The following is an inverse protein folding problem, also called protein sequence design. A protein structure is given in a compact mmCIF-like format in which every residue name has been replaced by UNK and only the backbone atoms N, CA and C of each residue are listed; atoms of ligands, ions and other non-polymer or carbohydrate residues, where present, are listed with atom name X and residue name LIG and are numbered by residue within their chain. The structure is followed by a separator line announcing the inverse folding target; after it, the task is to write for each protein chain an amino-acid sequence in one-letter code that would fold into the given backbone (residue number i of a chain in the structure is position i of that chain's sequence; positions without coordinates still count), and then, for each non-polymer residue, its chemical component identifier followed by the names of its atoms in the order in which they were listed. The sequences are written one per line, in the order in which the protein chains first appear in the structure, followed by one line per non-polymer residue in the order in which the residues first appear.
data_IF_338510051212
#
_entry.id   IF_338510051212
#
_cell.length_a   1.000
_cell.length_b   1.000
_cell.length_c   1.000
_cell.angle_alpha   90.00
_cell.angle_beta   90.00
_cell.angle_gamma   90.00
#
_symmetry.space_group_name_H-M   'P 1'
#
loop_
_entity.id
_entity.type
_entity.pdbx_description
1 polymer ?
#
# COMPACT_ATOMS: atom_id res chain seq x y z
N UNK A 1 18.23 -5.84 15.49
CA UNK A 1 16.71 -6.38 14.42
C UNK A 1 15.89 -5.61 13.32
N UNK A 2 16.15 -5.22 12.44
CA UNK A 2 15.00 -4.28 11.55
C UNK A 2 13.80 -4.66 11.87
N UNK A 3 12.92 -4.08 12.84
CA UNK A 3 12.06 -4.21 12.84
C UNK A 3 10.99 -3.35 12.24
N UNK A 4 10.26 -3.84 10.94
CA UNK A 4 9.22 -3.60 10.04
C UNK A 4 8.16 -2.90 10.74
N UNK A 5 8.11 -1.78 10.76
CA UNK A 5 7.09 -0.88 11.25
C UNK A 5 6.26 -0.55 10.31
N UNK A 6 4.83 -0.74 10.97
CA UNK A 6 3.53 -0.16 9.69
C UNK A 6 3.85 1.03 9.74
N UNK A 7 4.30 1.36 7.82
CA UNK A 7 3.63 3.01 7.34
C UNK A 7 2.49 3.40 6.97
N UNK A 8 2.01 2.72 6.18
CA UNK A 8 0.58 3.13 5.67
C UNK A 8 -0.01 2.02 5.27
N UNK A 9 -1.28 2.55 5.24
CA UNK A 9 -2.90 1.64 4.86
C UNK A 9 -3.25 2.05 3.33
N UNK A 10 -3.18 0.68 2.78
CA UNK A 10 -3.36 0.66 1.19
C UNK A 10 -5.12 0.41 1.09
N UNK A 11 -5.84 1.05 0.86
CA UNK A 11 -6.95 1.00 -0.14
C UNK A 11 -7.58 0.07 -0.71
N UNK A 12 -6.87 -0.51 -1.64
CA UNK A 12 -7.38 -1.31 -2.98
C UNK A 12 -5.95 -1.77 -3.22
N UNK A 13 -6.16 -3.39 -3.95
CA UNK A 13 -5.49 -4.59 -4.34
C UNK A 13 -4.55 -3.65 -5.79
N UNK A 14 -5.28 -2.73 -6.45
CA UNK A 14 -4.43 -2.04 -7.66
C UNK A 14 -3.04 -1.06 -7.17
N UNK A 15 -3.57 -0.56 -5.85
CA UNK A 15 -2.82 0.26 -5.56
C UNK A 15 -1.71 -0.51 -4.84
N UNK A 16 -1.75 -1.55 -4.39
CA UNK A 16 -1.21 -2.34 -3.35
C UNK A 16 0.16 -2.73 -4.38
N UNK A 17 -0.63 -3.42 -6.08
CA UNK A 17 0.15 -3.63 -6.74
C UNK A 17 1.68 -2.79 -7.43
N UNK A 18 0.72 -1.74 -7.58
CA UNK A 18 1.64 -0.51 -8.39
C UNK A 18 2.56 -0.36 -6.85
N UNK A 19 2.26 0.30 -5.85
CA UNK A 19 3.20 0.31 -4.97
C UNK A 19 4.10 -0.28 -4.70
N UNK A 20 3.81 -1.87 -4.67
CA UNK A 20 4.72 -2.59 -4.55
C UNK A 20 5.71 -2.89 -5.37
N UNK A 21 5.16 -2.41 -7.32
CA UNK A 21 6.37 -2.58 -7.94
C UNK A 21 7.44 -1.18 -8.27
N UNK A 22 6.77 -0.43 -7.60
CA UNK A 22 7.40 0.96 -7.27
C UNK A 22 8.87 0.99 -6.21
N UNK A 23 8.13 0.27 -5.24
CA UNK A 23 9.04 0.20 -4.39
C UNK A 23 10.05 -1.29 -4.47
N UNK A 24 9.92 -2.14 -4.99
CA UNK A 24 11.29 -3.42 -5.91
C UNK A 24 11.82 -2.45 -6.58
N UNK A 25 10.84 -1.59 -7.85
CA UNK A 25 12.25 -1.17 -8.34
C UNK A 25 12.92 0.23 -7.45
N UNK A 26 12.42 0.51 -6.60
CA UNK A 26 13.98 1.22 -6.13
C UNK A 26 14.59 0.35 -4.80
N UNK A 27 14.58 -0.79 -4.87
CA UNK A 27 15.02 -1.68 -4.40
C UNK A 27 14.74 -1.46 -2.64
N UNK A 28 13.52 -1.36 -2.23
CA UNK A 28 13.06 -0.73 -0.95
C UNK A 28 12.76 -1.75 -0.03
N UNK A 29 13.47 -2.34 1.30
CA UNK A 29 13.12 -3.27 1.54
C UNK A 29 11.37 -3.54 2.26
N UNK A 30 10.57 -4.22 2.12
CA UNK A 30 8.75 -3.98 2.31
C UNK A 30 8.18 -4.99 2.24
N UNK A 31 7.18 -4.90 3.23
CA UNK A 31 6.18 -6.09 3.37
C UNK A 31 4.60 -5.67 3.08
N UNK A 32 4.22 -6.37 2.31
CA UNK A 32 2.76 -6.12 1.88
C UNK A 32 1.71 -6.67 2.91
N UNK A 33 1.67 -6.30 3.24
CA UNK A 33 0.18 -7.16 4.47
C UNK A 33 -1.43 -7.07 4.10
N UNK A 34 -1.83 -8.06 3.22
CA UNK A 34 -3.39 -7.57 3.34
C UNK A 34 -4.38 -7.95 4.39
N UNK A 35 -5.13 -7.57 4.46
CA UNK A 35 -6.38 -7.69 5.27
C UNK A 35 -7.38 -8.70 5.59
N UNK A 36 -7.00 -8.96 3.94
CA UNK A 36 -7.93 -10.21 3.18
C UNK A 36 -7.63 -11.82 3.65
N UNK A 37 -6.71 -12.32 4.12
CA UNK A 37 -6.34 -12.89 4.91
C UNK A 37 -7.34 -13.94 5.49
N UNK A 38 -7.79 -14.43 5.48
CA UNK A 38 -9.28 -15.41 5.77
C UNK A 38 -10.58 -14.31 5.86
N UNK A 39 -11.69 -14.23 5.41
CA UNK A 39 -13.03 -15.24 5.88
C UNK A 39 -14.49 -14.55 5.55
N UNK A 40 -14.35 -13.50 4.46
CA UNK A 40 -15.56 -12.52 4.20
C UNK A 40 -15.73 -12.70 2.47
N UNK A 41 -16.31 -13.76 2.16
CA UNK A 41 -17.14 -14.00 0.65
C UNK A 41 -17.69 -12.85 0.65
N UNK A 42 -17.98 -11.87 -0.12
CA UNK A 42 -18.89 -11.19 -0.93
C UNK A 42 -19.76 -9.80 -0.35
N UNK A 43 -19.47 -9.48 1.05
CA UNK A 43 -20.12 -8.47 1.74
C UNK A 43 -19.85 -7.00 1.91
N UNK A 44 -19.44 -7.13 2.80
CA UNK A 44 -18.83 -5.92 3.95
C UNK A 44 -17.31 -5.60 3.71
N UNK A 45 -16.43 -5.45 2.04
CA UNK A 45 -15.01 -4.85 2.16
C UNK A 45 -14.57 -3.15 1.62
N UNK A 46 -15.56 -2.65 2.62
CA UNK A 46 -15.30 -1.33 2.11
C UNK A 46 -14.80 -0.10 3.34
N UNK A 47 -14.93 -0.74 4.51
CA UNK A 47 -14.67 -0.35 5.94
C UNK A 47 -13.01 -0.11 6.20
N UNK A 48 -12.36 -0.91 5.03
CA UNK A 48 -10.82 -0.89 6.31
C UNK A 48 -9.55 -1.18 5.28
N UNK A 49 -9.64 -0.97 4.16
CA UNK A 49 -8.65 -0.80 3.17
C UNK A 49 -8.37 -2.74 2.89
N UNK A 50 -7.69 -2.62 1.86
CA UNK A 50 -6.82 -4.00 1.25
C UNK A 50 -5.97 -4.15 2.42
N UNK A 51 -5.31 -3.45 2.93
CA UNK A 51 -3.96 -3.81 3.69
C UNK A 51 -3.37 -2.74 4.34
N UNK A 52 -1.82 -2.72 4.46
CA UNK A 52 -1.07 -2.06 4.86
C UNK A 52 0.41 -2.30 4.20
N UNK A 53 1.59 -1.23 4.21
CA UNK A 53 3.04 -1.64 3.70
C UNK A 53 3.66 -1.65 5.18
N UNK A 54 4.70 -2.04 5.62
CA UNK A 54 5.40 -2.20 6.46
C UNK A 54 6.81 -2.35 6.04
N UNK A 55 7.65 -1.40 6.85
CA UNK A 55 9.06 -1.24 6.18
C UNK A 55 10.49 -1.10 7.59
N UNK A 56 11.32 -0.71 7.13
CA UNK A 56 12.22 -0.23 8.22
C UNK A 56 12.05 1.46 8.10
N UNK A 57 12.35 1.98 9.67
CA UNK A 57 11.26 3.51 9.73
C UNK A 57 12.15 4.41 8.71
N UNK A 58 13.61 4.20 8.42
CA UNK A 58 13.99 5.14 7.77
C UNK A 58 13.00 5.11 6.20
N UNK A 59 12.78 4.54 5.51
CA UNK A 59 11.85 4.67 4.25
C UNK A 59 10.51 5.33 4.35
N UNK A 60 9.55 5.65 6.12
CA UNK A 60 8.48 5.93 6.13
C UNK A 60 8.30 6.91 5.38
N UNK A 61 8.56 7.92 5.04
CA UNK A 61 8.43 8.91 4.13
C UNK A 61 8.77 8.90 2.85
N UNK A 62 9.59 7.72 2.28
CA UNK A 62 9.35 7.68 1.02
C UNK A 62 8.11 7.23 0.59
N UNK A 63 8.10 6.17 1.16
CA UNK A 63 7.22 5.14 1.06
C UNK A 63 5.78 5.63 0.88
N UNK A 64 5.80 6.70 2.04
CA UNK A 64 4.16 7.77 2.31
C UNK A 64 4.04 8.49 0.46
N UNK A 65 5.41 9.14 0.00
CA UNK A 65 5.55 10.07 -0.61
C UNK A 65 4.97 8.83 -2.23
N UNK A 66 5.62 8.05 -2.20
CA UNK A 66 4.81 6.60 -3.37
C UNK A 66 3.76 7.23 -3.40
N UNK A 67 3.01 6.55 -2.44
CA UNK A 67 1.42 6.30 -2.12
C UNK A 67 0.37 7.38 -2.48
N UNK A 68 0.75 8.68 -1.81
CA UNK A 68 0.20 9.70 -2.47
C UNK A 68 0.54 10.14 -3.74
N UNK A 69 1.73 9.69 -4.41
CA UNK A 69 1.56 9.85 -5.95
C UNK A 69 1.05 8.95 -6.79
N UNK A 70 1.06 7.80 -6.32
CA UNK A 70 0.33 7.00 -6.74
C UNK A 70 -1.20 7.23 -6.16
N UNK A 71 -1.96 7.84 -5.85
CA UNK A 71 -3.40 8.10 -5.06
C UNK A 71 -3.50 9.95 -6.02
N UNK A 72 -2.39 10.22 -6.12
CA UNK A 72 -2.98 11.82 -7.22
C UNK A 72 -3.09 11.27 -8.29
N UNK A 73 -1.82 10.55 -8.83
CA UNK A 73 -2.16 9.65 -10.34
C UNK A 73 -3.85 9.40 -10.56
N UNK A 74 -4.32 8.51 -9.47
CA UNK A 74 -5.32 7.87 -9.56
C UNK A 74 -6.50 8.78 -9.26
N UNK A 75 -6.61 9.81 -9.42
CA UNK A 75 -7.05 11.41 -9.42
C UNK A 75 -7.79 11.79 -10.30
N UNK A 76 -5.98 12.12 -11.36
CA UNK A 76 -6.15 12.94 -12.39
C UNK A 76 -6.43 11.49 -13.68
N UNK A 77 -6.45 10.32 -13.99
CA UNK A 77 -7.15 9.62 -14.69
C UNK A 77 -8.84 9.42 -14.66
N UNK A 78 -9.48 10.02 -13.28
CA UNK A 78 -10.53 10.10 -13.26
C UNK A 78 -12.02 11.23 -13.95
N UNK A 79 -10.62 12.72 -14.37
CA UNK A 79 -11.46 13.50 -15.12
C UNK A 79 -11.16 13.63 -16.21
N UNK A 80 -10.97 12.59 -17.40
CA UNK A 80 -10.43 12.62 -19.14
C UNK A 80 -11.74 12.03 -19.21
#
# INVERSE_FOLDING_TARGET
MKDFVKIITIDNEIEALLVDSILNEREIPHEMRSYHDAAYDGLFQTQKGWGHVSAPDRYASEIEEIVFDVRRKAWEDKDV
#
